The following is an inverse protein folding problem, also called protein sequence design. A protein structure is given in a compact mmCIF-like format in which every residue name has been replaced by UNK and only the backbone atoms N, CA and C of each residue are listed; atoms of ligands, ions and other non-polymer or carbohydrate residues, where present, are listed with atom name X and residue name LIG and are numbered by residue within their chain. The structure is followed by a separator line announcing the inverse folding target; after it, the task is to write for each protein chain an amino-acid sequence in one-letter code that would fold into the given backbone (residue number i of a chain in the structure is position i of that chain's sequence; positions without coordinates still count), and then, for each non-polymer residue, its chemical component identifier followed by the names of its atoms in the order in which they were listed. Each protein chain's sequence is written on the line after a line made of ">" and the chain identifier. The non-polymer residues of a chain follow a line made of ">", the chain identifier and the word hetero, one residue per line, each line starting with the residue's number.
data_IF_706246165617
#
_entry.id   IF_706246165617
#
_cell.length_a   1.000
_cell.length_b   1.000
_cell.length_c   1.000
_cell.angle_alpha   90.00
_cell.angle_beta   90.00
_cell.angle_gamma   90.00
#
_symmetry.space_group_name_H-M   'P 1'
#
loop_
_entity.id
_entity.type
_entity.pdbx_description
1 polymer ?
#
# COMPACT_ATOMS: atom_id res chain seq x y z
N UNK A 1 -11.44 -8.43 -2.97
CA UNK A 1 -11.01 -7.29 -3.62
C UNK A 1 -9.96 -7.26 -4.20
N UNK A 2 -9.46 -6.94 -5.40
CA UNK A 2 -7.83 -6.41 -6.65
C UNK A 2 -7.10 -5.98 -5.24
N UNK A 3 -5.64 -6.68 -5.70
CA UNK A 3 -4.88 -6.45 -4.71
C UNK A 3 -4.32 -5.08 -4.40
N UNK A 4 -4.62 -4.07 -4.97
CA UNK A 4 -4.20 -2.54 -5.45
C UNK A 4 -5.14 -1.70 -4.15
N UNK A 5 -6.35 -2.19 -4.58
CA UNK A 5 -7.68 -1.95 -3.65
C UNK A 5 -7.39 -2.14 -2.30
N UNK A 6 -7.15 -3.19 -1.71
CA UNK A 6 -6.28 -3.51 0.03
C UNK A 6 -5.25 -2.81 0.25
N UNK A 7 -4.49 -2.72 -0.92
CA UNK A 7 -3.31 -1.69 -0.49
C UNK A 7 -3.85 -0.31 -0.10
N UNK A 8 -4.45 0.56 -1.04
CA UNK A 8 -5.26 1.47 -1.23
C UNK A 8 -5.97 1.84 0.28
N UNK A 9 -6.49 0.93 0.72
CA UNK A 9 -7.79 0.51 2.07
C UNK A 9 -6.98 0.12 3.37
N UNK A 10 -5.57 -0.38 3.49
CA UNK A 10 -5.30 -0.46 4.69
C UNK A 10 -4.20 1.13 4.57
N UNK A 11 -3.54 1.84 3.46
CA UNK A 11 -2.87 3.11 3.60
C UNK A 11 -3.89 4.26 4.40
N UNK A 12 -5.27 4.05 3.93
CA UNK A 12 -6.69 5.06 4.28
C UNK A 12 -6.53 4.80 5.78
N UNK A 13 -6.70 3.60 6.26
CA UNK A 13 -7.74 2.85 7.48
C UNK A 13 -6.42 3.33 8.12
N UNK A 14 -5.05 3.38 8.34
CA UNK A 14 -3.97 4.02 8.93
C UNK A 14 -3.88 5.42 8.62
N UNK A 15 -4.53 5.93 7.68
CA UNK A 15 -4.34 7.48 8.08
C UNK A 15 -5.68 7.89 9.01
N UNK A 16 -6.45 7.17 8.95
CA UNK A 16 -8.21 7.81 9.45
C UNK A 16 -7.82 7.21 11.15
N UNK A 17 -7.28 6.48 11.38
CA UNK A 17 -6.74 6.01 12.92
C UNK A 17 -5.62 6.94 13.09
N UNK A 18 -5.47 7.74 12.44
CA UNK A 18 -4.00 8.96 13.06
C UNK A 18 -2.55 8.01 13.50
N UNK A 19 -2.55 6.64 12.84
CA UNK A 19 -1.41 6.05 13.10
C UNK A 19 -0.31 5.91 11.79
N UNK A 20 0.59 7.02 12.56
CA UNK A 20 1.66 7.06 11.58
C UNK A 20 2.49 6.08 10.67
N UNK A 21 2.55 5.46 12.43
CA UNK A 21 3.74 4.22 11.50
C UNK A 21 3.52 3.14 10.47
N UNK A 22 1.86 2.22 11.03
CA UNK A 22 1.18 2.09 10.31
C UNK A 22 1.13 2.63 8.66
N UNK A 23 0.44 3.98 8.68
CA UNK A 23 0.52 4.95 7.45
C UNK A 23 1.32 4.40 6.20
N UNK A 24 3.23 4.71 7.33
CA UNK A 24 4.29 4.35 6.39
C UNK A 24 4.72 3.26 6.02
N UNK A 25 3.96 1.91 7.15
CA UNK A 25 4.11 0.64 6.24
C UNK A 25 3.17 0.88 4.98
N UNK A 26 2.11 0.89 5.18
CA UNK A 26 1.14 0.89 4.27
C UNK A 26 1.68 1.03 3.15
N UNK A 27 2.26 2.65 2.70
CA UNK A 27 2.67 3.06 1.73
C UNK A 27 4.49 2.61 1.11
N UNK A 28 5.23 1.90 1.96
CA UNK A 28 6.06 1.27 1.81
C UNK A 28 5.61 0.07 1.07
N UNK A 29 4.67 -0.42 1.93
CA UNK A 29 4.33 -2.42 1.17
C UNK A 29 3.62 -1.63 -0.41
N UNK A 30 2.91 -0.51 -0.35
CA UNK A 30 1.86 -0.59 -1.75
C UNK A 30 3.51 -0.10 -2.74
N UNK A 31 4.05 0.64 -2.62
CA UNK A 31 5.15 1.09 -3.51
C UNK A 31 6.14 -0.24 -4.29
N UNK A 32 6.59 -0.69 -2.90
CA UNK A 32 6.96 -2.33 -2.96
C UNK A 32 6.28 -3.07 -4.13
N UNK A 33 4.72 -3.33 -4.04
CA UNK A 33 4.15 -3.75 -4.25
C UNK A 33 3.90 -3.44 -6.31
N UNK A 34 3.85 -2.53 -6.20
CA UNK A 34 4.00 -1.78 -7.75
C UNK A 34 5.16 -1.82 -8.31
N UNK A 35 6.30 -1.74 -7.86
CA UNK A 35 7.48 -1.80 -8.65
C UNK A 35 7.73 -3.37 -8.61
N UNK A 36 7.34 -4.40 -8.06
CA UNK A 36 7.40 -5.72 -8.42
C UNK A 36 6.71 -6.12 -9.79
N UNK A 37 5.39 -5.52 -9.26
CA UNK A 37 4.82 -5.61 -10.91
C UNK A 37 5.05 -5.24 -11.72
N UNK A 38 5.77 -3.60 -11.70
CA UNK A 38 6.60 -3.69 -13.34
C UNK A 38 7.23 -4.30 -13.80
N UNK A 39 8.35 -4.80 -12.54
CA UNK A 39 9.12 -5.84 -13.10
C UNK A 39 8.70 -6.86 -13.79
N UNK A 40 7.57 -7.24 -13.45
CA UNK A 40 7.23 -9.05 -14.26
C UNK A 40 6.87 -8.22 -15.83
N UNK A 41 6.05 -6.86 -15.92
CA UNK A 41 5.77 -6.99 -16.85
C UNK A 41 6.74 -6.16 -18.13
N UNK A 42 7.79 -6.37 -17.69
CA UNK A 42 9.28 -5.60 -18.47
C UNK A 42 9.89 -6.96 -18.52
#
# INVERSE_FOLDING_TARGET
>A
MPQTLQEHKALFDAIRHQDGDAAEQAALTMIASSTRRLKEIT
#
